data_IF_377295946441
#
_entry.id   IF_377295946441
#
_cell.length_a   1.000
_cell.length_b   1.000
_cell.length_c   1.000
_cell.angle_alpha   90.00
_cell.angle_beta   90.00
_cell.angle_gamma   90.00
#
_symmetry.space_group_name_H-M   'P 1'
#
loop_
_entity.id
_entity.type
_entity.pdbx_description
1 polymer ?
#
# COMPACT_ATOMS: atom_id res chain seq x y z
N UNK A 1 -26.53 -12.08 -11.26
CA UNK A 1 -25.57 -12.80 -10.43
C UNK A 1 -23.79 -13.52 -11.10
N UNK A 2 -23.91 -14.37 -11.90
CA UNK A 2 -22.86 -14.74 -12.28
C UNK A 2 -22.05 -13.91 -12.81
N UNK A 3 -22.07 -12.68 -13.66
CA UNK A 3 -21.95 -11.59 -14.19
C UNK A 3 -21.14 -10.58 -13.20
N UNK A 4 -22.03 -10.51 -11.95
CA UNK A 4 -21.19 -9.64 -11.44
C UNK A 4 -20.05 -9.99 -10.89
N UNK A 5 -19.85 -11.39 -10.30
CA UNK A 5 -19.26 -12.24 -9.99
C UNK A 5 -18.04 -12.56 -10.78
N UNK A 6 -18.31 -12.26 -11.96
CA UNK A 6 -16.86 -12.72 -12.85
C UNK A 6 -16.04 -10.97 -13.31
N UNK A 7 -16.86 -10.38 -13.16
CA UNK A 7 -16.39 -8.73 -13.29
C UNK A 7 -15.66 -8.29 -11.91
N UNK A 8 -16.03 -8.47 -11.06
CA UNK A 8 -15.39 -8.44 -9.57
C UNK A 8 -13.86 -9.51 -9.57
N UNK A 9 -14.04 -10.51 -10.07
CA UNK A 9 -12.94 -11.35 -9.85
C UNK A 9 -11.76 -10.69 -11.18
N UNK A 10 -12.26 -9.99 -12.27
CA UNK A 10 -11.32 -9.43 -13.48
C UNK A 10 -10.84 -8.32 -13.05
N UNK A 11 -11.79 -7.58 -11.98
CA UNK A 11 -10.94 -6.14 -11.52
C UNK A 11 -10.11 -6.51 -10.55
N UNK A 12 -10.41 -7.61 -9.63
CA UNK A 12 -9.23 -7.75 -8.86
C UNK A 12 -7.90 -8.84 -9.23
N UNK A 13 -8.01 -9.25 -9.84
CA UNK A 13 -7.14 -9.56 -10.89
C UNK A 13 -6.09 -8.53 -11.50
N UNK A 14 -6.97 -7.19 -12.40
CA UNK A 14 -6.29 -6.32 -12.96
C UNK A 14 -5.67 -5.17 -11.82
N UNK A 15 -6.41 -4.90 -10.31
CA UNK A 15 -6.37 -4.03 -9.46
C UNK A 15 -4.55 -4.81 -8.67
N UNK A 16 -4.77 -6.05 -8.65
CA UNK A 16 -3.92 -6.70 -7.38
C UNK A 16 -2.12 -6.60 -7.89
N UNK A 17 -2.47 -6.58 -9.52
CA UNK A 17 -0.38 -6.07 -10.24
C UNK A 17 -0.40 -5.01 -9.70
N UNK A 18 -1.16 -3.82 -9.47
CA UNK A 18 -1.12 -2.14 -9.57
C UNK A 18 0.09 -1.66 -8.66
N UNK A 19 -0.34 -2.17 -7.67
CA UNK A 19 1.17 -2.11 -6.30
C UNK A 19 2.16 -2.43 -6.48
N UNK A 20 2.19 -3.43 -6.74
CA UNK A 20 3.95 -4.31 -7.30
C UNK A 20 4.60 -3.58 -8.70
N UNK A 21 3.83 -3.54 -9.28
CA UNK A 21 4.67 -2.51 -10.73
C UNK A 21 5.17 -0.89 -10.33
N UNK A 22 3.97 0.04 -9.48
CA UNK A 22 4.29 0.57 -9.12
C UNK A 22 5.82 0.72 -7.67
N UNK A 23 5.71 0.24 -7.36
CA UNK A 23 6.92 -0.31 -6.54
C UNK A 23 8.39 -1.09 -7.11
N UNK A 24 8.12 -1.50 -8.45
CA UNK A 24 9.00 -1.64 -9.20
C UNK A 24 9.66 -0.44 -9.87
N UNK A 25 8.83 0.42 -10.29
CA UNK A 25 9.59 1.66 -10.90
C UNK A 25 9.96 2.57 -9.82
N UNK A 26 9.18 2.81 -9.05
CA UNK A 26 10.21 3.70 -8.16
C UNK A 26 11.30 3.28 -7.52
N UNK A 27 11.61 1.78 -7.37
CA UNK A 27 13.40 1.46 -6.80
C UNK A 27 13.79 1.42 -7.92
N UNK A 28 13.52 1.44 -9.02
CA UNK A 28 14.73 1.62 -10.34
C UNK A 28 15.07 3.27 -10.18
N UNK A 29 13.63 3.86 -10.47
CA UNK A 29 13.76 5.77 -11.12
C UNK A 29 14.11 6.53 -9.64
N UNK A 30 13.97 6.05 -7.95
CA UNK A 30 13.91 7.13 -7.11
C UNK A 30 15.35 6.69 -6.51
N UNK A 31 16.22 7.97 -6.09
CA UNK A 31 17.20 7.46 -5.05
C UNK A 31 16.63 7.35 -3.70
N UNK A 32 17.27 7.15 -2.64
CA UNK A 32 16.96 6.42 -1.44
C UNK A 32 16.36 7.19 -0.73
N UNK A 33 17.21 8.80 -0.68
CA UNK A 33 16.84 10.02 -0.05
C UNK A 33 15.32 10.69 -0.05
N UNK A 34 14.74 9.95 -1.47
CA UNK A 34 12.84 11.20 -1.78
C UNK A 34 11.86 10.07 -1.98
N UNK A 35 12.57 8.94 -1.76
CA UNK A 35 11.94 7.42 -1.82
C UNK A 35 10.55 7.48 -0.55
N UNK A 36 10.38 8.00 0.14
CA UNK A 36 9.10 7.95 1.17
C UNK A 36 8.14 9.13 0.51
N UNK A 37 8.90 10.10 -0.20
CA UNK A 37 7.73 10.86 -0.68
C UNK A 37 7.37 10.58 -2.06
N UNK A 38 8.40 9.51 -3.04
CA UNK A 38 7.53 9.32 -3.80
C UNK A 38 6.62 8.07 -3.87
N UNK A 39 6.92 7.04 -2.68
CA UNK A 39 6.03 6.35 -2.13
C UNK A 39 4.69 7.11 -1.83
N UNK A 40 4.66 7.68 -1.07
CA UNK A 40 4.02 8.67 -0.41
C UNK A 40 2.88 9.16 -1.30
N UNK A 41 3.22 9.83 -2.31
CA UNK A 41 2.33 10.10 -3.86
C UNK A 41 1.78 9.27 -4.46
N UNK A 42 2.79 7.91 -4.64
CA UNK A 42 2.37 7.09 -5.51
C UNK A 42 1.09 6.51 -4.65
N UNK A 43 1.06 6.07 -3.34
CA UNK A 43 0.13 4.84 -2.95
C UNK A 43 -0.79 5.84 -2.22
N UNK A 44 -0.53 6.89 -1.65
CA UNK A 44 -1.28 8.06 -1.30
C UNK A 44 -2.40 8.44 -2.39
N UNK A 45 -2.41 8.26 -3.27
CA UNK A 45 -3.65 7.88 -4.39
C UNK A 45 -4.17 7.55 -3.95
N UNK A 46 -4.50 6.09 -3.26
CA UNK A 46 -5.39 4.96 -2.87
C UNK A 46 -6.66 5.92 -2.20
N UNK A 47 -5.86 6.97 -0.84
CA UNK A 47 -6.82 7.84 -0.14
C UNK A 47 -7.85 9.17 -0.79
N UNK A 48 -6.79 9.24 -1.74
CA UNK A 48 -7.26 10.25 -2.49
C UNK A 48 -8.36 9.65 -3.41
N UNK A 49 -8.16 8.58 -4.29
CA UNK A 49 -9.88 8.06 -5.70
C UNK A 49 -10.96 7.50 -4.26
N UNK A 50 -10.35 7.23 -3.37
CA UNK A 50 -11.29 6.51 -2.34
C UNK A 50 -12.10 7.94 -2.12
N UNK A 51 -11.72 9.00 -1.51
CA UNK A 51 -11.94 10.07 -1.13
C UNK A 51 -13.53 10.86 -2.55
N UNK A 52 -12.31 10.69 -3.80
CA UNK A 52 -12.93 11.01 -4.97
C UNK A 52 -14.55 9.80 -5.12
N UNK A 53 -14.30 8.79 -5.16
CA UNK A 53 -15.20 7.79 -5.01
C UNK A 53 -16.44 7.81 -4.29
N UNK A 54 -15.86 8.23 -2.85
CA UNK A 54 -17.10 8.73 -1.93
C UNK A 54 -18.29 9.65 -2.20
N UNK A 55 -17.30 10.62 -2.99
CA UNK A 55 -18.05 12.33 -2.60
C UNK A 55 -18.80 12.16 -4.31
N UNK A 56 -18.14 11.49 -5.32
CA UNK A 56 -19.21 11.50 -6.43
C UNK A 56 -20.30 10.44 -6.66
N UNK A 57 -20.27 9.50 -6.36
CA UNK A 57 -20.32 7.84 -6.73
C UNK A 57 -22.02 8.32 -6.19
N UNK A 58 -21.99 8.51 -4.88
CA UNK A 58 -23.88 8.84 -4.58
C UNK A 58 -24.24 9.72 -5.43
N UNK A 59 -24.26 11.20 -5.93
CA UNK A 59 -24.81 11.92 -6.53
C UNK A 59 -24.88 11.91 -7.65
N UNK A 60 -23.98 10.94 -8.83
CA UNK A 60 -24.15 10.26 -9.68
C UNK A 60 -25.13 9.28 -10.00
N UNK A 61 -25.18 8.21 -8.79
CA UNK A 61 -26.08 7.44 -8.48
C UNK A 61 -27.72 7.34 -9.01
N UNK A 62 -27.66 9.21 -7.65
CA UNK A 62 -29.12 9.31 -7.59
C UNK A 62 -29.40 10.01 -9.24
N UNK A 63 -28.95 10.52 -9.89
CA UNK A 63 -29.13 11.39 -11.05
C UNK A 63 -29.27 10.72 -12.52
N UNK A 64 -28.10 9.70 -12.35
CA UNK A 64 -28.29 9.13 -13.52
C UNK A 64 -28.27 7.68 -13.73
N UNK A 65 -28.63 7.07 -12.02
CA UNK A 65 -28.55 5.41 -12.18
C UNK A 65 -27.32 4.53 -11.59
N UNK A 66 -27.45 3.80 -11.04
CA UNK A 66 -26.20 2.72 -10.86
C UNK A 66 -25.23 2.72 -11.55
N UNK A 67 -26.05 2.32 -12.82
CA UNK A 67 -25.33 1.69 -14.11
C UNK A 67 -24.06 2.77 -14.53
N UNK A 68 -24.83 4.04 -14.29
CA UNK A 68 -23.37 5.39 -14.65
C UNK A 68 -22.15 5.35 -14.23
N UNK A 69 -22.22 5.01 -12.60
CA UNK A 69 -20.62 4.99 -12.36
C UNK A 69 -19.81 4.28 -12.94
N UNK A 70 -20.34 3.16 -13.31
CA UNK A 70 -19.36 1.69 -14.26
C UNK A 70 -18.72 2.46 -15.36
N UNK A 71 -19.82 3.10 -16.16
CA UNK A 71 -19.44 3.66 -17.44
C UNK A 71 -18.44 4.85 -17.20
N UNK A 72 -18.46 5.64 -16.48
CA UNK A 72 -17.88 6.89 -16.16
C UNK A 72 -16.62 6.53 -15.45
N UNK A 73 -16.67 5.48 -14.50
CA UNK A 73 -15.13 5.12 -14.13
C UNK A 73 -14.27 4.45 -15.21
N UNK A 74 -15.00 3.84 -15.54
CA UNK A 74 -14.33 2.88 -16.60
C UNK A 74 -13.70 3.67 -17.85
N UNK A 75 -14.65 4.49 -18.13
CA UNK A 75 -14.01 5.48 -19.72
C UNK A 75 -12.96 6.48 -19.11
N UNK A 76 -12.97 6.44 -17.80
CA UNK A 76 -11.82 7.77 -17.14
C UNK A 76 -10.63 6.68 -17.16
N UNK A 77 -10.93 5.24 -16.79
CA UNK A 77 -9.50 4.13 -16.59
C UNK A 77 -8.81 4.09 -18.29
N UNK A 78 -9.42 4.38 -18.77
CA UNK A 78 -9.61 3.87 -20.24
C UNK A 78 -8.40 5.01 -21.07
N UNK A 79 -9.43 6.42 -20.50
CA UNK A 79 -8.56 7.87 -20.92
C UNK A 79 -7.09 8.14 -20.03
N UNK A 80 -6.97 7.37 -18.88
CA UNK A 80 -5.70 7.19 -18.07
C UNK A 80 -4.80 6.27 -18.74
N UNK A 81 -5.19 5.36 -19.32
CA UNK A 81 -4.44 4.37 -19.90
C UNK A 81 -3.85 5.01 -21.03
N UNK A 82 -4.17 5.49 -21.81
CA UNK A 82 -3.78 6.09 -23.07
C UNK A 82 -3.06 7.35 -23.05
N UNK A 83 -3.45 8.09 -22.00
CA UNK A 83 -2.59 8.84 -21.49
C UNK A 83 -1.25 8.72 -20.94
N UNK A 84 -1.02 7.50 -20.66
CA UNK A 84 -0.20 6.71 -19.52
C UNK A 84 0.56 6.36 -20.37
N UNK A 85 0.24 5.83 -21.99
CA UNK A 85 1.06 4.99 -22.59
C UNK A 85 1.59 6.26 -23.37
N UNK A 86 0.76 7.52 -24.00
CA UNK A 86 1.65 8.42 -24.64
C UNK A 86 2.84 9.08 -24.21
N UNK A 87 2.63 9.17 -22.62
CA UNK A 87 3.50 9.95 -21.70
C UNK A 87 4.66 9.42 -21.55
N UNK A 88 4.71 7.62 -21.61
CA UNK A 88 5.76 6.71 -21.38
C UNK A 88 6.72 7.07 -23.17
N UNK A 89 5.38 6.75 -23.85
CA UNK A 89 6.47 6.87 -24.85
C UNK A 89 7.23 8.54 -25.54
N UNK A 90 6.59 9.71 -24.78
CA UNK A 90 7.74 10.61 -24.99
C UNK A 90 8.81 10.67 -24.26
N UNK A 91 8.57 9.90 -22.76
CA UNK A 91 9.86 9.72 -22.23
C UNK A 91 11.09 9.12 -22.40
N UNK A 92 10.41 7.63 -23.27
CA UNK A 92 11.19 6.84 -24.07
C UNK A 92 12.16 7.91 -25.35
N UNK A 93 11.24 8.51 -26.00
CA UNK A 93 11.77 9.59 -27.02
C UNK A 93 12.71 10.43 -27.01
N UNK A 94 12.49 11.31 -25.38
CA UNK A 94 13.43 12.14 -25.46
C UNK A 94 15.04 11.49 -24.82
N UNK A 95 14.71 10.48 -23.92
CA UNK A 95 16.24 9.89 -23.25
C UNK A 95 16.90 9.31 -24.69
N UNK A 96 15.97 9.08 -25.44
CA UNK A 96 17.24 8.42 -26.87
C UNK A 96 17.68 9.76 -27.96
N UNK A 97 16.90 11.04 -27.56
CA UNK A 97 17.36 12.05 -28.10
C UNK A 97 18.67 12.67 -27.72
N UNK A 98 18.63 12.76 -26.43
CA UNK A 98 19.83 13.15 -25.28
C UNK A 98 20.98 12.05 -25.77
N UNK A 99 20.79 10.63 -25.43
CA UNK A 99 22.17 9.74 -25.80
C UNK A 99 22.55 10.16 -27.48
N UNK A 100 22.16 10.52 -28.18
CA UNK A 100 22.44 10.85 -29.65
C UNK A 100 23.09 12.48 -29.66
N UNK A 101 23.22 13.08 -28.48
CA UNK A 101 24.10 14.37 -28.42
C UNK A 101 25.56 13.80 -27.98
N UNK A 102 25.11 12.67 -27.12
CA UNK A 102 26.68 12.45 -26.53
C UNK A 102 27.66 11.45 -26.83
N UNK A 103 26.45 10.51 -28.58
CA UNK A 103 27.92 10.04 -29.19
C UNK A 103 28.64 10.56 -30.25
N UNK A 104 29.13 11.81 -29.99
CA UNK A 104 30.61 12.32 -30.82
C UNK A 104 31.61 12.72 -30.06
N UNK A 105 31.96 11.53 -29.36
CA UNK A 105 33.33 11.85 -29.17
C UNK A 105 33.70 10.73 -27.99
N UNK A 106 35.30 10.06 -28.20
CA UNK A 106 35.57 8.68 -26.96
C UNK A 106 35.11 7.59 -27.10
N UNK A 107 35.22 6.86 -27.57
CA UNK A 107 35.75 5.53 -26.98
C UNK A 107 36.32 5.06 -25.65
N UNK A 108 35.23 3.99 -25.02
CA UNK A 108 36.30 2.97 -24.06
C UNK A 108 34.93 2.29 -23.72
N UNK A 109 35.45 1.00 -24.02
CA UNK A 109 34.62 -0.17 -22.89
C UNK A 109 33.77 -0.46 -22.12
N UNK A 110 32.53 -0.59 -22.24
CA UNK A 110 31.77 -0.75 -20.85
C UNK A 110 29.97 -1.40 -21.55
N UNK A 111 30.14 -2.33 -21.25
CA UNK A 111 28.90 -3.24 -21.50
C UNK A 111 27.31 -2.63 -21.07
N UNK A 112 26.60 -2.01 -22.04
CA UNK A 112 25.75 -1.83 -22.31
C UNK A 112 25.08 -2.37 -22.90
N UNK A 113 23.44 -3.20 -22.65
CA UNK A 113 22.83 -4.05 -23.70
C UNK A 113 22.11 -2.96 -24.23
N UNK A 114 22.53 -3.26 -25.64
CA UNK A 114 21.92 -2.61 -26.86
C UNK A 114 20.86 -2.72 -26.84
N UNK A 115 20.05 -1.72 -27.39
CA UNK A 115 18.56 -1.57 -28.00
C UNK A 115 17.48 -2.88 -27.88
N UNK A 116 16.33 -2.54 -27.45
CA UNK A 116 15.31 -3.57 -27.15
C UNK A 116 15.05 -2.74 -28.35
N UNK A 117 15.40 -3.99 -30.13
CA UNK A 117 14.50 -4.14 -30.80
C UNK A 117 13.37 -4.65 -30.77
N UNK A 118 12.64 -4.27 -31.62
CA UNK A 118 10.99 -4.91 -31.37
C UNK A 118 11.33 -6.49 -32.30
N UNK A 119 11.28 -7.54 -31.34
CA UNK A 119 11.31 -8.93 -31.59
C UNK A 119 10.44 -9.70 -30.63
N UNK A 120 9.08 -10.35 -31.37
CA UNK A 120 8.59 -11.32 -31.03
C UNK A 120 8.27 -11.31 -29.56
N UNK A 121 7.00 -11.47 -29.14
CA UNK A 121 6.16 -11.97 -27.70
C UNK A 121 6.52 -13.21 -27.67
N UNK A 122 6.93 -14.32 -28.17
CA UNK A 122 8.05 -15.52 -27.91
C UNK A 122 9.22 -15.43 -26.88
N UNK A 123 10.21 -14.34 -27.53
CA UNK A 123 11.35 -14.27 -26.98
C UNK A 123 11.18 -13.76 -25.01
N UNK A 124 10.01 -12.83 -25.74
CA UNK A 124 9.76 -11.97 -24.02
C UNK A 124 9.09 -12.87 -22.90
N UNK A 125 8.63 -14.11 -23.11
CA UNK A 125 8.09 -14.81 -22.64
C UNK A 125 9.29 -16.06 -22.23
N UNK A 126 9.66 -16.33 -22.94
CA UNK A 126 11.14 -17.66 -22.67
C UNK A 126 12.16 -16.49 -21.88
N UNK A 127 12.38 -15.51 -21.90
CA UNK A 127 13.42 -14.57 -20.72
C UNK A 127 12.41 -14.50 -19.69
N UNK A 128 11.41 -14.10 -19.58
CA UNK A 128 10.48 -13.52 -18.20
C UNK A 128 10.64 -15.34 -17.27
N UNK A 129 10.47 -16.39 -17.83
CA UNK A 129 10.72 -17.80 -17.74
C UNK A 129 11.81 -17.89 -17.18
N UNK A 130 12.51 -17.65 -17.37
CA UNK A 130 14.55 -18.07 -17.23
C UNK A 130 14.10 -16.73 -16.32
N UNK A 131 14.33 -15.21 -16.44
CA UNK A 131 14.06 -14.85 -14.98
C UNK A 131 13.20 -14.86 -13.71
N UNK A 132 12.10 -15.89 -14.32
CA UNK A 132 11.47 -16.39 -12.71
C UNK A 132 12.13 -17.80 -12.36
N UNK A 133 12.76 -18.70 -12.66
CA UNK A 133 13.59 -19.77 -12.47
C UNK A 133 15.11 -19.45 -11.27
N UNK A 134 15.51 -18.17 -11.79
CA UNK A 134 16.57 -17.33 -10.98
C UNK A 134 15.88 -16.72 -9.82
N UNK A 135 15.03 -16.14 -9.33
CA UNK A 135 14.11 -16.36 -7.98
C UNK A 135 14.55 -16.55 -6.59
N UNK A 136 15.63 -16.12 -6.10
CA UNK A 136 16.01 -16.81 -5.10
C UNK A 136 15.03 -17.14 -3.91
N UNK A 137 13.80 -18.06 -4.47
CA UNK A 137 12.69 -18.29 -2.72
C UNK A 137 13.09 -18.43 -1.72
N UNK A 138 14.28 -19.45 -1.56
CA UNK A 138 14.34 -19.82 -0.57
C UNK A 138 14.92 -18.94 0.43
N UNK A 139 15.78 -17.95 0.03
CA UNK A 139 16.56 -16.58 0.26
C UNK A 139 15.88 -16.53 1.20
N UNK A 140 14.59 -15.59 0.36
CA UNK A 140 13.35 -14.82 0.80
C UNK A 140 13.15 -15.52 2.41
N UNK A 141 12.57 -16.59 2.05
CA UNK A 141 11.53 -17.25 3.27
C UNK A 141 12.73 -17.75 4.71
N UNK A 142 14.06 -17.69 3.97
CA UNK A 142 14.86 -17.67 5.40
C UNK A 142 15.23 -16.26 6.19
N UNK A 143 14.73 -15.04 4.97
CA UNK A 143 15.49 -13.31 5.88
C UNK A 143 14.23 -13.58 7.01
N UNK A 144 14.84 -12.84 7.84
CA UNK A 144 14.25 -12.71 9.47
C UNK A 144 13.24 -11.47 8.98
N UNK A 145 14.21 -10.57 7.97
CA UNK A 145 13.34 -9.18 7.89
C UNK A 145 12.05 -9.46 7.00
N UNK A 146 12.59 -10.36 5.96
CA UNK A 146 11.11 -10.72 5.04
C UNK A 146 9.90 -11.03 5.81
N UNK A 147 10.44 -12.09 6.73
CA UNK A 147 8.86 -12.64 8.00
C UNK A 147 8.57 -11.41 8.01
N UNK A 148 9.52 -10.62 9.05
CA UNK A 148 8.96 -9.43 9.71
C UNK A 148 8.31 -8.30 8.69
N UNK A 149 8.39 -8.48 7.33
CA UNK A 149 7.35 -7.39 6.55
C UNK A 149 6.34 -7.86 6.14
N UNK A 150 6.38 -9.25 5.92
CA UNK A 150 4.83 -10.28 5.69
C UNK A 150 3.94 -10.01 6.75
N UNK A 151 4.40 -10.63 8.11
CA UNK A 151 3.84 -10.52 9.18
C UNK A 151 3.45 -8.58 9.97
N UNK A 152 3.97 -7.86 9.31
CA UNK A 152 3.51 -6.67 9.82
C UNK A 152 2.83 -5.78 8.51
N UNK A 153 2.69 -6.61 7.41
CA UNK A 153 1.58 -6.02 6.50
C UNK A 153 0.26 -6.81 6.57
N UNK A 154 0.36 -7.96 6.89
CA UNK A 154 -0.57 -9.12 7.38
C UNK A 154 -1.48 -7.93 9.07
N UNK A 155 -0.48 -7.18 10.04
CA UNK A 155 -1.25 -6.87 10.70
C UNK A 155 -1.85 -5.27 10.45
N UNK A 156 -1.03 -4.65 9.84
CA UNK A 156 -1.80 -3.45 9.40
C UNK A 156 -2.88 -3.89 8.14
N UNK A 157 -2.61 -4.30 7.47
CA UNK A 157 -3.99 -5.13 6.67
C UNK A 157 -4.92 -4.89 7.57
N UNK A 158 -4.95 -6.21 8.67
CA UNK A 158 -6.00 -6.29 9.69
C UNK A 158 -6.53 -5.01 9.70
N UNK A 159 -6.28 -4.37 10.70
CA UNK A 159 -6.80 -3.10 11.49
C UNK A 159 -7.13 -2.10 9.87
N UNK A 160 -6.67 -2.47 8.99
CA UNK A 160 -7.34 -1.32 7.63
C UNK A 160 -8.67 -1.74 7.15
N UNK A 161 -8.62 -2.79 6.74
CA UNK A 161 -10.09 -3.67 6.38
C UNK A 161 -11.04 -3.83 6.89
N UNK A 162 -10.52 -4.55 8.28
CA UNK A 162 -11.72 -3.94 9.51
C UNK A 162 -12.26 -3.05 9.64
N UNK A 163 -11.56 -1.79 9.72
CA UNK A 163 -12.13 0.13 9.93
C UNK A 163 -12.75 -0.29 8.61
N UNK A 164 -12.48 -0.21 7.36
CA UNK A 164 -12.80 -0.04 5.88
C UNK A 164 -14.53 -0.57 5.76
N UNK A 165 -14.31 -1.37 6.34
CA UNK A 165 -15.59 -2.22 6.09
C UNK A 165 -16.64 -2.43 7.43
N UNK A 166 -16.18 -1.98 8.35
CA UNK A 166 -17.14 -1.53 9.65
C UNK A 166 -16.97 -0.60 10.38
N UNK A 167 -16.70 0.55 10.19
CA UNK A 167 -16.55 1.96 10.17
C UNK A 167 -17.77 2.76 10.17
N UNK A 168 -18.32 2.56 8.99
CA UNK A 168 -19.65 3.34 8.97
C UNK A 168 -21.07 2.83 10.02
N UNK A 169 -21.08 1.33 10.15
CA UNK A 169 -22.05 1.39 11.20
C UNK A 169 -21.18 1.54 12.43
N UNK A 170 -20.43 1.35 12.90
CA UNK A 170 -19.90 1.67 14.13
C UNK A 170 -20.26 3.29 14.39
N UNK A 171 -20.21 4.35 13.52
CA UNK A 171 -20.54 5.52 13.60
C UNK A 171 -21.96 5.89 13.16
N UNK A 172 -22.82 5.00 12.71
CA UNK A 172 -24.11 5.17 12.84
C UNK A 172 -24.59 4.77 14.33
N UNK A 173 -23.81 3.71 15.07
CA UNK A 173 -24.64 3.32 16.36
C UNK A 173 -23.85 4.20 17.26
N UNK A 174 -23.01 4.65 16.92
CA UNK A 174 -22.57 5.79 18.26
C UNK A 174 -22.81 6.66 17.91
N UNK A 175 -22.98 7.75 16.58
CA UNK A 175 -23.25 8.89 16.78
C UNK A 175 -24.57 9.05 16.48
N UNK A 176 -25.52 7.74 16.36
CA UNK A 176 -26.79 8.34 16.07
C UNK A 176 -27.31 8.04 15.03
N UNK A 177 -26.41 8.24 13.79
CA UNK A 177 -26.52 8.61 12.73
C UNK A 177 -27.80 7.65 11.79
N UNK A 178 -28.10 8.35 10.48
CA UNK A 178 -28.08 7.20 9.29
C UNK A 178 -27.07 6.70 8.65
N UNK A 179 -27.45 5.87 7.93
CA UNK A 179 -26.29 4.99 7.06
C UNK A 179 -25.60 6.15 5.92
N UNK A 180 -26.82 6.57 5.40
CA UNK A 180 -26.01 7.87 4.49
C UNK A 180 -25.06 8.60 5.18
N UNK A 181 -25.29 9.41 6.73
CA UNK A 181 -24.42 10.43 7.26
C UNK A 181 -23.70 9.69 8.09
N UNK A 182 -23.69 8.52 7.81
CA UNK A 182 -22.18 7.61 8.90
C UNK A 182 -21.21 7.19 7.94
N UNK A 183 -21.80 7.18 6.40
CA UNK A 183 -20.42 6.45 4.99
C UNK A 183 -19.70 8.39 5.36
N UNK A 184 -20.99 9.51 5.14
CA UNK A 184 -20.17 10.72 4.57
C UNK A 184 -19.20 10.87 6.12
N UNK A 185 -19.17 10.53 7.18
CA UNK A 185 -18.52 10.89 8.30
C UNK A 185 -17.29 9.58 7.94
N UNK A 186 -17.79 8.46 7.37
CA UNK A 186 -16.31 7.66 7.30
C UNK A 186 -15.03 8.17 6.03
N UNK A 187 -15.46 9.26 5.54
CA UNK A 187 -14.50 10.12 4.74
C UNK A 187 -13.81 10.79 5.28
N UNK A 188 -13.38 11.08 6.26
CA UNK A 188 -12.69 11.43 7.38
C UNK A 188 -11.66 10.85 7.64
N UNK A 189 -11.79 9.25 8.05
CA UNK A 189 -10.10 8.60 7.98
C UNK A 189 -9.26 9.18 6.64
N UNK A 190 -9.59 9.06 5.43
CA UNK A 190 -9.16 9.02 4.60
C UNK A 190 -8.61 10.36 4.10
N UNK A 191 -9.61 10.80 4.10
CA UNK A 191 -9.11 12.83 4.07
C UNK A 191 -7.68 13.05 5.21
N UNK A 192 -8.29 12.74 6.59
CA UNK A 192 -6.92 13.11 7.40
C UNK A 192 -5.49 12.12 6.88
N UNK A 193 -5.60 10.63 6.21
CA UNK A 193 -4.90 9.77 5.41
C UNK A 193 -3.92 10.74 4.69
N UNK A 194 -4.24 11.79 4.06
CA UNK A 194 -3.91 12.29 2.93
C UNK A 194 -3.14 13.68 3.38
N UNK A 195 -3.89 14.04 4.54
CA UNK A 195 -2.81 15.45 5.32
C UNK A 195 -1.92 14.77 5.81
N UNK A 196 -2.07 13.23 6.82
CA UNK A 196 -0.87 12.60 7.70
C UNK A 196 0.20 12.44 6.19
N UNK A 197 0.13 11.70 5.32
CA UNK A 197 0.75 11.11 4.10
C UNK A 197 1.89 12.33 3.76
N UNK A 198 1.25 13.83 3.80
CA UNK A 198 2.14 15.18 3.30
C UNK A 198 2.91 15.15 4.31
N UNK A 199 3.00 15.19 5.79
CA UNK A 199 3.60 15.31 7.01
C UNK A 199 5.11 14.81 7.46
N UNK A 200 4.21 12.89 6.93
CA UNK A 200 4.92 11.90 7.33
C UNK A 200 6.47 11.53 6.50
N UNK A 201 6.10 11.71 4.44
CA UNK A 201 6.74 11.77 3.91
C UNK A 201 8.16 12.66 3.65
N UNK A 202 7.85 13.49 4.28
CA UNK A 202 9.23 15.16 4.60
C UNK A 202 9.93 14.11 5.25
N UNK A 203 8.67 13.77 6.61
CA UNK A 203 9.64 13.78 7.85
C UNK A 203 10.95 12.71 7.85
N UNK A 204 10.16 11.51 7.53
CA UNK A 204 11.00 10.57 6.96
C UNK A 204 12.23 10.77 5.93
N UNK A 205 12.08 11.37 5.41
CA UNK A 205 13.21 11.41 4.08
C UNK A 205 14.23 12.22 4.96
N UNK A 206 13.64 13.86 5.28
CA UNK A 206 14.42 14.60 6.16
C UNK A 206 15.19 14.08 7.50
N UNK A 207 14.96 12.97 8.40
CA UNK A 207 15.56 12.30 8.79
C UNK A 207 17.09 11.47 8.08
N UNK A 208 16.74 10.71 7.17
CA UNK A 208 17.46 9.84 6.07
C UNK A 208 18.66 11.09 5.78
N UNK A 209 17.93 12.17 4.89
CA UNK A 209 19.33 13.38 4.63
C UNK A 209 20.19 13.64 5.76
N UNK A 210 19.58 13.53 6.83
CA UNK A 210 19.86 14.39 8.15
C UNK A 210 21.12 13.13 8.60
N UNK A 211 21.54 11.54 8.66
CA UNK A 211 22.61 10.85 8.42
C UNK A 211 21.63 9.64 9.39
N UNK A 212 20.48 9.98 9.69
CA UNK A 212 19.93 8.87 10.56
C UNK A 212 19.85 8.00 9.56
N UNK A 213 19.77 6.69 10.30
CA UNK A 213 20.40 5.40 9.56
C UNK A 213 18.54 4.86 9.13
N UNK A 214 18.72 4.43 7.94
CA UNK A 214 17.26 3.99 7.00
C UNK A 214 16.66 3.21 8.19
N UNK A 215 17.01 2.16 8.27
CA UNK A 215 16.47 1.11 9.02
C UNK A 215 15.70 1.53 10.35
N UNK A 216 15.92 2.59 10.75
CA UNK A 216 15.84 3.24 12.54
C UNK A 216 14.64 4.29 11.89
N UNK A 217 14.63 4.82 10.95
CA UNK A 217 13.58 6.00 10.03
C UNK A 217 12.66 4.87 9.91
N UNK A 218 12.73 3.85 8.94
CA UNK A 218 11.98 2.78 8.65
C UNK A 218 10.67 2.01 10.06
N UNK A 219 12.01 1.94 10.95
CA UNK A 219 10.97 1.28 12.24
C UNK A 219 10.78 2.44 13.02
N UNK A 220 10.45 3.89 13.19
CA UNK A 220 9.78 5.02 13.82
C UNK A 220 8.99 4.76 13.09
N UNK A 221 8.80 5.46 11.80
CA UNK A 221 7.39 5.71 10.70
C UNK A 221 6.63 4.38 10.95
N UNK A 222 7.23 2.90 10.90
CA UNK A 222 5.99 2.06 11.49
C UNK A 222 5.36 1.60 12.79
N UNK A 223 6.02 1.94 13.29
CA UNK A 223 5.70 2.39 15.20
C UNK A 223 4.88 3.27 15.16
N UNK A 224 4.89 4.52 14.78
CA UNK A 224 4.13 5.66 14.39
C UNK A 224 2.64 5.13 14.05
N UNK A 225 2.48 4.30 12.43
CA UNK A 225 1.75 3.71 11.77
C UNK A 225 1.17 2.82 12.62
N UNK A 226 1.46 1.70 13.68
CA UNK A 226 1.30 0.90 14.44
C UNK A 226 0.51 1.10 16.07
N UNK A 227 1.23 1.67 16.48
CA UNK A 227 0.72 2.54 18.08
C UNK A 227 0.08 3.49 17.55
N UNK A 228 -0.36 4.35 16.67
CA UNK A 228 -1.10 5.67 17.12
C UNK A 228 -2.96 4.82 16.79
N UNK A 229 -2.76 3.83 16.06
CA UNK A 229 -3.90 3.23 16.05
C UNK A 229 -4.45 2.58 17.07
N UNK A 230 -3.59 1.54 17.49
CA UNK A 230 -3.65 1.02 18.41
C UNK A 230 -3.79 1.51 20.05
N UNK A 231 -3.34 2.49 20.04
CA UNK A 231 -3.77 4.17 21.13
C UNK A 231 -5.15 4.51 21.07
N UNK A 232 -5.69 4.95 19.64
CA UNK A 232 -6.80 5.87 20.00
C UNK A 232 -7.87 4.56 19.99
N UNK A 233 -7.70 3.21 19.43
CA UNK A 233 -9.08 2.20 19.65
C UNK A 233 -9.21 1.79 21.02
N UNK A 234 -7.84 1.94 21.67
CA UNK A 234 -7.94 1.72 23.33
C UNK A 234 -8.34 2.71 24.52
N UNK A 235 -8.07 4.04 23.64
CA UNK A 235 -9.02 5.39 24.22
C UNK A 235 -10.64 4.86 24.34
N UNK A 236 -10.63 5.10 22.58
CA UNK A 236 -12.25 4.71 22.29
C UNK A 236 -12.96 3.11 22.98
N UNK A 237 -12.39 2.17 23.38
CA UNK A 237 -12.69 1.11 23.89
C UNK A 237 -13.34 1.66 25.33
N UNK A 238 -12.84 2.40 26.22
CA UNK A 238 -13.04 2.76 27.81
C UNK A 238 -14.03 3.86 27.35
N UNK A 239 -14.91 3.78 28.61
CA UNK A 239 -16.34 4.93 28.65
C UNK A 239 -15.33 6.10 29.31
N UNK A 240 -15.06 6.93 28.77
CA UNK A 240 -14.23 8.43 28.43
C UNK A 240 -15.12 9.51 29.47
N UNK A 241 -16.62 9.20 28.95
CA UNK A 241 -17.44 10.11 28.77
C UNK A 241 -17.56 11.67 28.23
N UNK A 242 -16.79 10.67 26.68
CA UNK A 242 -16.65 11.77 26.02
C UNK A 242 -17.84 12.34 24.67
N UNK A 243 -17.82 13.33 24.22
CA UNK A 243 -18.97 13.11 23.48
C UNK A 243 -18.71 12.32 22.22
N UNK A 244 -19.71 11.47 21.17
CA UNK A 244 -19.42 10.64 20.64
C UNK A 244 -18.94 10.96 19.05
N UNK A 245 -18.73 12.78 18.77
CA UNK A 245 -18.04 13.50 17.86
C UNK A 245 -16.68 13.33 18.18
N UNK A 246 -15.83 13.74 19.69
CA UNK A 246 -14.84 13.39 19.94
C UNK A 246 -14.27 12.14 19.89
N UNK A 247 -14.90 11.29 19.88
CA UNK A 247 -14.42 9.55 19.34
C UNK A 247 -14.27 9.25 18.31
N UNK A 248 -14.89 9.50 17.65
CA UNK A 248 -14.85 10.35 15.96
C UNK A 248 -13.78 10.60 15.49
N UNK A 249 -13.10 11.74 16.37
CA UNK A 249 -12.15 12.69 15.60
C UNK A 249 -11.19 11.64 16.69
N UNK A 250 -11.15 11.30 17.36
CA UNK A 250 -9.81 10.59 18.18
C UNK A 250 -9.48 9.34 17.06
N UNK A 251 -10.73 8.72 17.13
CA UNK A 251 -10.58 7.05 15.97
C UNK A 251 -10.25 7.88 14.55
N UNK A 252 -10.62 8.84 14.05
CA UNK A 252 -9.96 9.34 12.52
C UNK A 252 -8.64 10.08 13.17
N UNK A 253 -7.95 10.27 13.35
CA UNK A 253 -6.72 10.82 13.97
C UNK A 253 -5.49 9.87 14.16
N UNK A 254 -6.16 8.73 14.86
CA UNK A 254 -4.89 7.43 14.78
C UNK A 254 -5.36 6.54 13.34
N UNK A 255 -6.36 6.31 12.91
CA UNK A 255 -6.41 6.02 10.97
C UNK A 255 -5.68 6.62 10.30
N UNK A 256 -5.97 7.60 10.53
CA UNK A 256 -4.83 9.26 9.65
C UNK A 256 -3.76 8.88 10.40
N UNK A 257 -2.66 9.18 11.31
CA UNK A 257 -1.42 8.05 11.47
C UNK A 257 -0.69 7.35 10.93
N UNK A 258 -2.27 6.06 10.35
CA UNK A 258 -1.74 4.93 9.99
C UNK A 258 -0.73 5.17 8.55
N UNK A 259 -1.10 6.38 8.19
CA UNK A 259 -0.11 7.11 6.86
C UNK A 259 1.28 6.94 6.78
N UNK A 260 1.65 6.54 8.60
CA UNK A 260 3.77 6.65 8.35
C UNK A 260 3.82 5.14 7.64
N UNK A 261 2.87 4.08 7.50
CA UNK A 261 3.35 2.99 6.58
C UNK A 261 3.96 3.22 5.27
N UNK A 262 3.70 4.28 4.83
CA UNK A 262 4.49 4.25 3.56
C UNK A 262 5.49 4.59 3.85
N UNK A 263 6.21 5.42 4.59
CA UNK A 263 7.44 5.82 4.76
C UNK A 263 8.05 4.47 5.59
N UNK A 264 7.46 3.40 6.01
CA UNK A 264 8.11 2.75 7.30
C UNK A 264 7.73 1.25 6.26
N UNK A 265 6.77 0.56 6.58
CA UNK A 265 6.85 -1.20 5.62
C UNK A 265 7.11 -0.49 3.78
N UNK A 266 6.08 0.10 3.53
CA UNK A 266 5.96 0.15 1.56
C UNK A 266 7.88 0.40 1.07
N UNK A 267 8.27 1.19 1.73
CA UNK A 267 9.68 1.86 1.30
C UNK A 267 10.75 0.44 1.69
N UNK A 268 10.37 -0.11 2.67
CA UNK A 268 11.28 -0.92 2.87
C UNK A 268 11.29 -2.31 2.13
N UNK A 269 10.52 -3.05 1.32
CA UNK A 269 10.24 -3.81 0.24
C UNK A 269 12.01 -3.48 -0.87
N UNK A 270 11.41 -2.02 -1.31
CA UNK A 270 12.44 -1.05 -1.96
C UNK A 270 14.32 -1.08 -1.67
N UNK A 271 14.37 -1.01 -0.01
CA UNK A 271 15.69 -1.05 0.86
C UNK A 271 16.50 -1.88 1.26
N UNK A 272 15.48 -3.17 1.04
CA UNK A 272 16.23 -4.51 1.18
C UNK A 272 17.04 -4.89 -0.45
N UNK A 273 16.01 -4.57 -1.69
CA UNK A 273 16.26 -5.41 -2.75
C UNK A 273 15.83 -4.40 -3.54
N UNK A 274 16.23 -3.70 -4.43
CA UNK A 274 15.89 -2.77 -5.15
C UNK A 274 15.80 -3.86 -6.68
N UNK A 275 16.33 -5.35 -6.90
CA UNK A 275 15.56 -5.87 -7.91
C UNK A 275 14.37 -6.60 -7.73
N UNK A 276 14.59 -7.01 -6.35
CA UNK A 276 13.09 -7.93 -5.88
C UNK A 276 11.99 -7.23 -5.35
N UNK A 277 12.01 -5.76 -5.13
CA UNK A 277 11.28 -4.91 -4.62
C UNK A 277 9.68 -5.43 -5.06
N UNK A 278 9.29 -5.37 -6.35
CA UNK A 278 8.10 -6.01 -6.68
C UNK A 278 7.43 -7.28 -6.17
N UNK A 279 8.51 -8.31 -6.31
CA UNK A 279 8.22 -9.36 -5.42
C UNK A 279 8.33 -9.49 -4.18
N UNK A 280 8.99 -9.17 -3.59
CA UNK A 280 8.48 -8.86 -2.21
C UNK A 280 7.62 -8.41 -2.05
N UNK A 281 6.95 -7.19 -2.38
CA UNK A 281 5.91 -6.55 -2.24
C UNK A 281 4.40 -7.64 -2.59
N UNK A 282 4.56 -8.39 -3.55
CA UNK A 282 3.49 -9.32 -3.92
C UNK A 282 3.41 -10.05 -2.91
N UNK A 283 4.63 -10.75 -2.18
CA UNK A 283 4.18 -11.59 -1.35
C UNK A 283 3.74 -11.22 -0.10
N UNK A 284 4.29 -9.77 0.12
CA UNK A 284 4.06 -9.14 1.18
C UNK A 284 2.44 -9.40 1.20
N UNK A 285 1.63 -8.37 0.18
CA UNK A 285 0.91 -7.91 -0.40
C UNK A 285 -0.53 -9.04 -0.33
N UNK A 286 -0.09 -10.13 -0.63
CA UNK A 286 -0.62 -11.59 -0.91
C UNK A 286 -1.17 -11.70 0.55
N UNK A 287 -0.52 -11.70 1.38
CA UNK A 287 -0.44 -12.32 3.04
C UNK A 287 -1.36 -11.00 3.18
N UNK A 288 -1.21 -9.64 3.40
CA UNK A 288 -1.64 -8.74 3.42
C UNK A 288 -3.09 -8.43 3.17
N UNK A 289 -3.74 -9.45 1.89
CA UNK A 289 -5.06 -9.39 1.98
C UNK A 289 -5.85 -10.58 2.23
N UNK A 290 -5.31 -10.89 3.49
CA UNK A 290 -5.91 -12.37 3.70
C UNK A 290 -7.54 -11.61 5.08
N UNK A 291 -6.60 -10.58 5.74
CA UNK A 291 -7.38 -10.20 6.61
C UNK A 291 -8.81 -9.16 6.45
N UNK A 292 -8.95 -9.18 4.86
CA UNK A 292 -9.72 -8.44 4.25
C UNK A 292 -11.53 -9.86 3.99
N UNK A 293 -10.60 -10.99 3.91
CA UNK A 293 -11.76 -11.99 4.15
C UNK A 293 -12.30 -12.27 5.62
N UNK A 294 -10.89 -12.37 6.06
CA UNK A 294 -10.90 -13.55 7.42
C UNK A 294 -11.57 -12.52 8.43
N UNK A 295 -10.94 -11.54 8.51
CA UNK A 295 -11.02 -10.12 9.80
C UNK A 295 -12.30 -9.94 9.45
N UNK A 296 -12.57 -8.99 8.49
CA UNK A 296 -14.38 -8.60 8.10
C UNK A 296 -15.04 -9.69 8.89
N UNK A 297 -14.86 -11.23 8.06
CA UNK A 297 -15.77 -12.07 8.55
C UNK A 297 -16.19 -12.14 10.32
N UNK A 298 -14.90 -12.57 10.59
CA UNK A 298 -14.35 -12.75 12.26
C UNK A 298 -14.99 -11.55 13.20
N UNK A 299 -15.22 -9.70 13.28
CA UNK A 299 -15.80 -8.97 13.28
C UNK A 299 -17.11 -9.34 13.36
N UNK A 300 -17.81 -9.45 11.97
CA UNK A 300 -19.58 -9.63 12.18
C UNK A 300 -19.52 -10.86 13.45
N UNK A 301 -19.03 -11.83 13.00
CA UNK A 301 -19.14 -12.71 14.04
C UNK A 301 -19.03 -12.34 15.16
N UNK A 302 -17.84 -11.82 15.94
CA UNK A 302 -17.89 -10.88 16.84
C UNK A 302 -19.10 -10.48 17.74
N UNK A 303 -19.10 -9.46 16.44
CA UNK A 303 -20.23 -8.59 17.02
C UNK A 303 -21.62 -9.14 17.31
N UNK A 304 -21.83 -9.98 16.29
CA UNK A 304 -23.16 -10.90 16.56
C UNK A 304 -23.64 -11.56 18.11
N UNK A 305 -22.14 -11.76 18.30
CA UNK A 305 -21.83 -12.89 19.47
C UNK A 305 -21.85 -11.97 20.67
N UNK A 306 -21.15 -10.94 21.20
CA UNK A 306 -20.45 -9.86 21.73
C UNK A 306 -21.61 -8.52 22.07
N UNK A 307 -21.88 -8.19 21.28
CA UNK A 307 -22.81 -7.21 21.17
C UNK A 307 -21.90 -5.59 21.15
N UNK A 308 -20.47 -5.69 21.17
CA UNK A 308 -19.20 -5.23 21.75
C UNK A 308 -18.66 -4.86 20.45
N UNK A 309 -18.26 -3.44 20.38
CA UNK A 309 -17.32 -2.85 19.44
C UNK A 309 -16.01 -3.13 19.61
N UNK A 310 -16.05 -2.95 21.66
CA UNK A 310 -14.89 -3.10 21.98
C UNK A 310 -14.00 -4.25 21.77
N UNK A 311 -14.68 -5.53 21.61
CA UNK A 311 -14.36 -6.83 21.77
C UNK A 311 -14.15 -7.41 20.03
N UNK A 312 -15.00 -6.78 19.24
CA UNK A 312 -15.07 -7.36 17.84
C UNK A 312 -14.13 -6.85 16.56
N UNK A 313 -13.94 -5.23 17.27
CA UNK A 313 -13.22 -4.63 16.08
C UNK A 313 -12.31 -4.21 17.21
N UNK A 314 -11.71 -3.81 17.85
CA UNK A 314 -11.12 -3.34 18.62
C UNK A 314 -9.72 -3.69 18.66
N UNK A 315 -10.38 -4.93 20.03
CA UNK A 315 -9.28 -5.48 20.92
C UNK A 315 -8.47 -6.37 19.74
N UNK A 316 -9.08 -7.04 18.64
CA UNK A 316 -8.60 -8.03 17.74
C UNK A 316 -7.17 -7.12 16.76
N UNK A 317 -7.64 -5.73 16.27
CA UNK A 317 -6.97 -4.86 15.52
C UNK A 317 -5.78 -4.25 16.60
N UNK A 318 -5.86 -4.05 17.85
CA UNK A 318 -4.89 -3.56 18.97
C UNK A 318 -3.89 -4.47 19.14
N UNK A 319 -4.35 -5.54 19.31
CA UNK A 319 -3.58 -7.02 19.46
C UNK A 319 -2.57 -6.89 18.00
N UNK A 320 -3.24 -7.00 16.72
CA UNK A 320 -2.31 -6.98 15.70
C UNK A 320 -1.14 -5.63 15.52
N UNK A 321 -1.74 -4.59 15.70
CA UNK A 321 -0.81 -3.60 16.33
C UNK A 321 0.11 -3.68 16.78
N UNK A 322 -0.18 -4.03 17.68
CA UNK A 322 1.07 -4.01 19.34
C UNK A 322 2.35 -5.48 18.85
N UNK A 323 1.12 -6.57 18.61
CA UNK A 323 2.62 -7.52 18.18
C UNK A 323 3.33 -7.28 16.59
N UNK A 324 2.47 -7.04 15.76
CA UNK A 324 3.09 -6.49 14.74
C UNK A 324 4.39 -4.95 15.05
N UNK A 325 4.38 -4.55 15.83
CA UNK A 325 4.81 -3.03 16.26
C UNK A 325 5.98 -4.15 16.93
N UNK A 326 6.02 -5.08 17.81
CA UNK A 326 7.09 -5.91 18.54
C UNK A 326 8.17 -6.69 17.72
N UNK A 327 7.12 -7.20 16.57
CA UNK A 327 8.08 -8.32 15.54
C UNK A 327 9.37 -7.24 14.52
N UNK A 328 8.19 -6.31 14.00
CA UNK A 328 8.60 -5.17 13.19
C UNK A 328 10.42 -4.56 14.27
N UNK A 329 10.41 -4.13 15.38
CA UNK A 329 11.43 -3.47 15.97
C UNK A 329 12.12 -4.66 16.23
N UNK A 330 11.76 -5.58 16.60
CA UNK A 330 12.74 -6.68 16.85
C UNK A 330 13.86 -7.02 15.19
N UNK A 331 13.12 -7.30 14.49
CA UNK A 331 13.41 -8.04 13.28
C UNK A 331 13.28 -7.22 12.10
N UNK A 332 12.65 -6.44 11.89
CA UNK A 332 13.04 -5.15 10.40
C UNK A 332 14.21 -5.17 10.22
N UNK A 333 14.75 -5.08 9.26
CA UNK A 333 15.85 -4.53 9.12
C UNK A 333 15.56 -3.46 7.19
N UNK A 334 16.30 -2.66 6.94
CA UNK A 334 16.23 -1.71 5.43
C UNK A 334 17.41 -2.02 5.37
N UNK A 335 18.47 -2.33 5.52
CA UNK A 335 19.47 -2.93 5.20
C UNK A 335 19.67 -3.47 3.58
N UNK A 336 20.51 -3.14 2.57
CA UNK A 336 20.37 -4.28 1.24
C UNK A 336 20.91 -5.17 1.83
N UNK A 337 20.27 -5.87 0.95
CA UNK A 337 20.20 -7.79 1.56
C UNK A 337 20.63 -8.68 -0.31
N UNK A 338 21.70 -9.13 -0.30
CA UNK A 338 22.18 -10.00 -1.04
C UNK A 338 21.19 -11.70 -0.93
N UNK A 339 20.29 -11.84 -2.27
CA UNK A 339 19.65 -12.98 -2.23
C UNK A 339 20.09 -13.91 -3.08
N UNK A 340 21.07 -13.42 -3.25
CA UNK A 340 21.97 -14.67 -4.65
C UNK A 340 21.94 -15.68 -3.87
N UNK A 341 22.14 -16.44 -4.85
CA UNK A 341 22.23 -18.24 -4.15
C UNK A 341 24.06 -18.28 -3.49
N UNK A 342 23.75 -18.64 -2.51
CA UNK A 342 25.37 -18.85 -1.59
C UNK A 342 25.31 -20.51 -2.48
N UNK A 343 26.56 -20.22 -3.31
CA UNK A 343 27.37 -21.67 -4.21
C UNK A 343 27.27 -22.57 -2.42
N UNK A 344 27.13 -23.99 -3.02
CA UNK A 344 27.53 -25.42 -2.27
C UNK A 344 28.26 -24.97 -1.42
N UNK A 345 28.04 -25.22 -0.30
CA UNK A 345 29.07 -24.81 1.06
C UNK A 345 29.89 -26.58 0.59
N UNK A 346 30.99 -26.65 0.33
CA UNK A 346 31.52 -27.92 0.44
C UNK A 346 32.23 -28.57 1.43
#
# INVERSE_FOLDING_TARGET
MPGLVLSRILVGIGEGVSPSAATDLIARSIPLQERSRAVAVVFGGLSFGSVLGLLFAPPIIQNLGWESVFYIFGLLGIIWCIGFESLKGKQLGNNKGLLNLGQSSSGSDGLVPSAVSSESSDSSLEDLQNSLKDVPWGAFFKSKAVWAMIYAHFCGSWGHYTCLSWLPTFFSEELNLNLTEAAWVSVLPPLGSIVITSIAAPFADNLIANGVDTTKVRKICQTIAFVSPAIFMMLSSVDLGLPPWEIVAFLTSGLALSSFAFSGLYCTHQDISREYASILLGITNTVGAVPGIVGVALTGYLLDSTHSWSISLFAPSVFFYLTGTAVWLAFASSEPQDFSKSGPES
#
